data_IF_350842175032
#
_entry.id   IF_350842175032
#
_cell.length_a   1.000
_cell.length_b   1.000
_cell.length_c   1.000
_cell.angle_alpha   90.00
_cell.angle_beta   90.00
_cell.angle_gamma   90.00
#
_symmetry.space_group_name_H-M   'P 1'
#
loop_
_entity.id
_entity.type
_entity.pdbx_description
1 polymer ?
#
# COMPACT_ATOMS: atom_id res chain seq x y z
N UNK A 1 -4.08 -1.30 29.96
CA UNK A 1 -4.40 -1.69 28.66
C UNK A 1 -4.12 -0.44 27.57
N UNK A 2 -3.33 -0.50 26.77
CA UNK A 2 -3.56 0.46 25.46
C UNK A 2 -4.58 0.23 24.73
N UNK A 3 -5.92 1.59 25.17
CA UNK A 3 -6.92 1.21 24.04
C UNK A 3 -6.73 1.72 22.97
N UNK A 4 -6.19 0.65 21.60
CA UNK A 4 -6.54 0.98 20.25
C UNK A 4 -7.92 1.23 20.22
N UNK A 5 -8.15 2.54 19.08
CA UNK A 5 -8.58 3.47 19.15
C UNK A 5 -9.21 2.73 17.95
N UNK A 6 -8.85 1.86 17.34
CA UNK A 6 -9.91 1.38 16.58
C UNK A 6 -10.82 0.37 16.97
N UNK A 7 -10.94 -0.01 17.86
CA UNK A 7 -11.55 -1.18 18.50
C UNK A 7 -12.89 -0.34 19.57
N UNK A 8 -14.17 -1.16 19.25
CA UNK A 8 -15.02 -0.90 20.32
C UNK A 8 -15.37 -2.10 20.85
N UNK A 9 -15.44 -1.95 22.08
CA UNK A 9 -16.64 -3.09 23.20
C UNK A 9 -17.86 -3.08 22.48
N UNK A 10 -18.74 -4.04 22.39
CA UNK A 10 -20.08 -3.83 22.41
C UNK A 10 -21.07 -5.22 23.36
N UNK A 11 -22.31 -5.14 23.02
CA UNK A 11 -22.89 -6.15 23.84
C UNK A 11 -23.49 -7.23 22.97
N UNK A 12 -23.09 -8.67 23.35
CA UNK A 12 -23.20 -9.46 21.97
C UNK A 12 -24.98 -9.95 22.44
N UNK A 13 -25.62 -10.69 21.41
CA UNK A 13 -27.04 -10.82 22.30
C UNK A 13 -27.27 -12.10 23.24
N UNK A 14 -25.95 -12.96 23.40
CA UNK A 14 -26.15 -13.32 24.78
C UNK A 14 -25.42 -12.88 26.03
N UNK A 15 -25.64 -11.53 25.69
CA UNK A 15 -25.25 -10.76 27.14
C UNK A 15 -23.47 -10.37 27.82
N UNK A 16 -22.39 -11.36 26.62
CA UNK A 16 -21.38 -11.01 26.80
C UNK A 16 -20.75 -9.96 26.09
N UNK A 17 -19.52 -9.50 26.91
CA UNK A 17 -18.93 -8.54 25.92
C UNK A 17 -18.22 -8.87 24.68
N UNK A 18 -18.19 -8.12 23.35
CA UNK A 18 -17.76 -8.58 22.45
C UNK A 18 -16.54 -7.26 21.97
N UNK A 19 -15.99 -7.65 21.00
CA UNK A 19 -15.05 -6.54 20.69
C UNK A 19 -15.47 -6.20 18.86
N UNK A 20 -15.51 -5.59 18.52
CA UNK A 20 -15.10 -5.33 17.00
C UNK A 20 -14.71 -4.03 16.52
N UNK A 21 -14.13 -4.09 15.16
CA UNK A 21 -13.12 -2.64 14.84
C UNK A 21 -14.10 -1.46 14.46
N UNK A 22 -14.58 -0.73 14.89
CA UNK A 22 -14.82 0.60 14.74
C UNK A 22 -15.11 1.09 13.28
N UNK A 23 -14.24 1.01 12.55
CA UNK A 23 -14.32 1.38 11.15
C UNK A 23 -13.30 0.60 10.44
N UNK A 24 -13.80 0.35 9.29
CA UNK A 24 -13.23 -0.14 7.77
C UNK A 24 -12.37 0.77 6.75
N UNK A 25 -12.59 2.28 7.72
CA UNK A 25 -12.17 3.22 6.46
C UNK A 25 -11.14 3.55 6.86
N UNK A 26 -9.69 3.01 6.93
CA UNK A 26 -8.30 3.38 6.77
C UNK A 26 -7.62 3.78 5.48
N UNK A 27 -6.97 4.86 5.30
CA UNK A 27 -6.47 5.00 4.24
C UNK A 27 -5.30 4.74 4.40
N UNK A 28 -3.92 3.98 3.49
CA UNK A 28 -3.45 3.72 3.34
C UNK A 28 -2.29 4.06 2.52
N UNK A 29 -1.15 3.81 2.74
CA UNK A 29 -0.32 5.00 2.20
C UNK A 29 1.47 4.00 2.22
N UNK A 30 1.74 3.78 1.15
CA UNK A 30 3.38 3.29 0.87
C UNK A 30 4.57 4.64 0.69
N UNK A 31 5.03 4.65 1.31
CA UNK A 31 6.10 5.52 0.94
C UNK A 31 7.31 5.06 0.85
N UNK A 32 8.47 5.25 -0.71
CA UNK A 32 9.50 4.93 -0.48
C UNK A 32 10.75 5.58 0.82
N UNK A 33 11.43 4.77 1.38
CA UNK A 33 12.29 5.67 2.66
C UNK A 33 13.74 5.22 2.17
N UNK A 34 14.53 5.29 0.99
CA UNK A 34 15.57 4.42 0.68
C UNK A 34 16.30 3.18 0.82
N UNK A 35 15.40 2.85 1.34
CA UNK A 35 15.61 1.16 1.84
C UNK A 35 14.90 -0.13 0.67
N UNK A 36 15.15 -1.03 0.59
CA UNK A 36 14.54 -2.45 -0.14
C UNK A 36 12.82 -2.50 -0.39
N UNK A 37 12.25 -2.37 0.98
CA UNK A 37 11.02 -2.16 1.47
C UNK A 37 10.39 -1.01 1.72
N UNK A 38 8.96 -0.36 0.77
CA UNK A 38 8.26 0.37 1.35
C UNK A 38 7.78 0.32 2.76
N UNK A 39 7.81 1.82 3.26
CA UNK A 39 6.97 1.36 4.60
C UNK A 39 5.82 2.14 4.43
N UNK A 40 4.69 1.27 4.86
CA UNK A 40 3.33 1.56 4.68
C UNK A 40 2.70 2.19 6.07
N UNK A 41 2.21 3.61 6.12
CA UNK A 41 1.44 3.90 6.32
C UNK A 41 -0.04 4.27 6.78
N UNK A 42 -1.05 4.02 8.02
CA UNK A 42 -2.20 3.78 8.05
C UNK A 42 -2.57 5.16 8.83
N UNK A 43 -3.88 5.40 8.13
CA UNK A 43 -4.40 7.22 8.44
C UNK A 43 -5.90 6.79 8.84
N UNK A 44 -6.77 7.29 10.15
CA UNK A 44 -8.14 7.48 9.76
C UNK A 44 -8.44 8.33 10.45
N UNK A 45 -9.71 9.20 9.61
CA UNK A 45 -9.48 10.99 10.01
C UNK A 45 -8.47 11.55 10.22
N UNK A 46 -8.24 11.43 9.01
CA UNK A 46 -6.17 12.37 9.19
C UNK A 46 -5.59 12.09 10.24
N UNK A 47 -5.67 11.05 10.75
CA UNK A 47 -4.77 10.64 12.61
C UNK A 47 -4.34 9.58 11.88
N UNK A 48 -2.86 9.85 12.29
CA UNK A 48 -1.80 8.43 12.08
C UNK A 48 -2.26 7.33 13.27
N UNK A 49 -2.68 6.55 12.43
CA UNK A 49 -3.04 5.27 13.30
C UNK A 49 -1.93 3.75 12.89
N UNK A 50 -1.17 4.08 12.56
CA UNK A 50 -0.32 2.88 12.33
C UNK A 50 0.08 2.51 13.45
N UNK A 51 0.82 2.95 14.40
CA UNK A 51 1.08 2.32 15.87
C UNK A 51 0.34 1.31 16.42
N UNK A 52 -1.03 1.70 16.22
CA UNK A 52 -2.50 1.16 16.74
C UNK A 52 -2.65 -0.27 15.97
N UNK A 53 -2.62 -0.67 14.29
CA UNK A 53 -2.65 -1.05 13.71
C UNK A 53 -1.01 -2.24 13.68
N UNK A 54 -0.04 -1.76 14.19
CA UNK A 54 0.84 -2.59 14.45
C UNK A 54 0.41 -3.68 15.66
N UNK A 55 0.22 -2.64 16.87
CA UNK A 55 -0.60 -3.15 18.27
C UNK A 55 -1.37 -4.12 18.21
N UNK A 56 -2.08 -3.47 17.33
CA UNK A 56 -3.28 -5.59 16.93
C UNK A 56 -2.79 -6.63 16.13
N UNK A 57 -1.78 -6.60 15.26
CA UNK A 57 -1.57 -7.22 14.43
C UNK A 57 -0.36 -7.97 15.25
N UNK A 58 0.51 -7.26 16.15
CA UNK A 58 1.66 -8.57 16.41
C UNK A 58 1.46 -8.17 18.36
N UNK A 59 0.20 -7.73 18.12
CA UNK A 59 -0.09 -7.44 19.55
C UNK A 59 0.27 -9.18 20.06
N UNK A 60 0.03 -9.49 21.92
CA UNK A 60 0.06 -11.02 22.14
C UNK A 60 -0.71 -12.08 21.92
N UNK A 61 -2.07 -11.35 22.15
CA UNK A 61 -2.99 -12.07 21.77
C UNK A 61 -3.69 -11.99 20.28
N UNK A 62 -3.87 -12.73 19.61
CA UNK A 62 -4.37 -12.69 17.99
C UNK A 62 -5.67 -12.29 17.47
N UNK A 63 -5.78 -11.08 17.11
CA UNK A 63 -6.95 -10.09 17.04
C UNK A 63 -7.93 -11.06 16.33
N UNK A 64 -8.13 -12.34 15.75
CA UNK A 64 -9.21 -13.14 15.32
C UNK A 64 -9.56 -13.64 16.67
N UNK A 65 -9.05 -13.97 17.39
CA UNK A 65 -9.72 -14.57 18.56
C UNK A 65 -10.90 -13.65 19.51
N UNK A 66 -10.48 -12.66 19.62
CA UNK A 66 -11.55 -11.41 20.60
C UNK A 66 -12.37 -10.69 19.66
N UNK A 67 -11.36 -10.32 18.22
CA UNK A 67 -12.53 -9.59 17.44
C UNK A 67 -13.31 -9.85 16.29
N UNK A 68 -14.72 -9.69 16.25
CA UNK A 68 -15.25 -10.27 15.58
C UNK A 68 -15.38 -10.05 14.00
N UNK A 69 -15.67 -8.97 13.70
CA UNK A 69 -15.34 -8.73 12.49
C UNK A 69 -14.14 -8.53 11.84
N UNK A 70 -12.58 -9.34 12.58
CA UNK A 70 -11.38 -8.32 11.90
C UNK A 70 -10.94 -9.55 11.11
N UNK A 71 -11.41 -10.35 10.31
CA UNK A 71 -11.21 -11.28 9.15
C UNK A 71 -11.19 -9.82 8.22
N UNK A 72 -12.90 -9.64 8.10
CA UNK A 72 -13.52 -8.93 6.93
C UNK A 72 -12.16 -6.78 7.08
N UNK A 73 -12.05 -6.63 8.17
CA UNK A 73 -10.98 -5.83 8.07
C UNK A 73 -9.50 -6.13 7.76
N UNK A 74 -9.41 -6.84 7.76
CA UNK A 74 -8.08 -7.39 7.56
C UNK A 74 -7.91 -7.84 5.79
N UNK A 75 -8.95 -8.53 5.47
CA UNK A 75 -8.98 -8.21 4.04
C UNK A 75 -9.04 -6.92 2.92
N UNK A 76 -9.49 -6.20 3.62
CA UNK A 76 -9.56 -4.31 3.19
C UNK A 76 -8.39 -4.31 2.98
N UNK A 77 -7.65 -4.16 4.78
CA UNK A 77 -6.56 -3.51 4.55
C UNK A 77 -5.31 -4.04 3.38
N UNK A 78 -5.57 -5.30 3.74
CA UNK A 78 -4.03 -5.91 3.03
C UNK A 78 -4.99 -5.29 0.99
N UNK A 79 -5.85 -5.27 0.54
CA UNK A 79 -6.36 -5.05 -0.41
C UNK A 79 -5.56 -3.48 -0.53
N UNK A 80 -5.99 -2.53 0.45
CA UNK A 80 -5.38 -1.48 0.56
C UNK A 80 -3.94 -1.15 0.46
N UNK A 81 -3.22 -1.86 1.09
CA UNK A 81 -1.87 -2.29 1.31
C UNK A 81 -1.21 -2.19 -0.26
N UNK A 82 -1.66 -3.22 -0.87
CA UNK A 82 -1.42 -3.81 -2.12
C UNK A 82 -1.76 -2.72 -3.34
N UNK A 83 -2.91 -2.05 -3.03
CA UNK A 83 -3.13 -0.91 -4.05
C UNK A 83 -2.06 0.06 -3.39
N UNK A 84 -1.63 0.98 -2.50
CA UNK A 84 -0.63 1.18 -1.73
C UNK A 84 0.87 1.04 -2.57
N UNK A 85 1.21 0.37 -2.45
CA UNK A 85 2.08 -0.41 -3.15
C UNK A 85 2.54 -0.20 -4.74
N UNK A 86 1.55 -0.73 -5.00
CA UNK A 86 1.44 -0.58 -6.98
C UNK A 86 1.74 0.67 -6.77
N UNK A 87 0.56 1.91 -6.48
CA UNK A 87 0.81 3.48 -7.02
C UNK A 87 1.81 3.72 -6.86
N UNK A 88 2.97 3.24 -5.35
CA UNK A 88 4.44 3.68 -5.37
C UNK A 88 5.22 3.25 -6.07
N UNK A 89 5.02 2.11 -6.37
CA UNK A 89 5.71 1.64 -7.84
C UNK A 89 5.53 1.85 -9.12
N UNK A 90 4.45 2.74 -9.13
CA UNK A 90 3.93 3.11 -10.55
C UNK A 90 4.24 4.55 -10.70
N UNK A 91 4.64 5.27 -9.43
CA UNK A 91 5.34 6.69 -9.37
C UNK A 91 6.58 6.52 -9.66
N UNK A 92 7.32 5.44 -8.98
CA UNK A 92 8.53 5.40 -9.62
C UNK A 92 9.20 5.17 -11.11
N UNK A 93 8.19 4.23 -11.49
CA UNK A 93 8.25 3.60 -12.77
C UNK A 93 8.27 4.71 -13.85
N UNK A 94 9.16 4.75 -14.97
CA UNK A 94 9.09 6.19 -15.99
C UNK A 94 8.31 5.20 -16.77
N UNK A 95 7.88 4.05 -16.75
CA UNK A 95 6.87 3.62 -17.77
C UNK A 95 5.65 4.00 -18.02
N UNK A 96 5.35 4.58 -19.21
CA UNK A 96 4.00 5.08 -19.04
C UNK A 96 2.84 4.02 -19.34
N UNK A 97 2.43 3.79 -18.51
CA UNK A 97 1.22 3.06 -18.20
C UNK A 97 -0.19 3.29 -19.26
N UNK A 98 -0.87 2.59 -19.57
CA UNK A 98 -1.84 3.03 -21.15
C UNK A 98 -1.47 3.65 -22.05
N UNK A 99 -0.09 3.14 -22.61
CA UNK A 99 0.01 3.03 -23.80
C UNK A 99 -0.55 1.55 -24.92
N UNK A 100 -1.27 2.23 -25.91
CA UNK A 100 -1.59 1.11 -27.16
C UNK A 100 -0.32 0.41 -27.48
N UNK A 101 -0.13 -0.78 -27.60
CA UNK A 101 0.49 -1.86 -28.19
C UNK A 101 1.88 -0.78 -29.27
N UNK A 102 1.23 -0.07 -29.96
CA UNK A 102 1.89 1.07 -31.52
C UNK A 102 2.36 2.01 -30.14
N UNK A 103 1.69 2.81 -29.50
CA UNK A 103 2.76 3.68 -28.90
C UNK A 103 3.51 3.17 -28.26
N UNK A 104 3.81 1.98 -27.17
CA UNK A 104 4.42 1.36 -26.61
C UNK A 104 6.07 0.89 -27.78
N UNK A 105 5.82 0.41 -29.22
CA UNK A 105 6.52 0.35 -29.92
C UNK A 105 7.64 1.36 -30.30
N UNK A 106 6.76 2.30 -30.16
CA UNK A 106 7.35 3.86 -30.66
C UNK A 106 8.03 4.23 -29.66
N UNK A 107 7.73 4.37 -28.38
CA UNK A 107 8.47 4.84 -26.51
C UNK A 107 9.90 3.66 -27.53
N UNK A 108 9.63 2.82 -27.37
CA UNK A 108 10.97 1.56 -27.22
C UNK A 108 11.99 2.33 -28.15
N UNK A 109 11.30 2.46 -29.69
CA UNK A 109 12.22 2.69 -30.55
C UNK A 109 12.38 3.91 -30.40
N UNK A 110 12.06 5.12 -29.87
CA UNK A 110 12.47 6.50 -29.99
C UNK A 110 13.55 6.78 -29.01
N UNK A 111 13.54 5.26 -27.67
CA UNK A 111 14.35 5.37 -26.90
C UNK A 111 15.33 4.73 -27.21
N UNK A 112 16.01 3.93 -28.25
CA UNK A 112 16.82 3.22 -28.53
C UNK A 112 17.39 3.91 -29.61
N UNK A 113 16.96 5.03 -30.45
CA UNK A 113 17.78 5.73 -31.15
C UNK A 113 18.03 7.04 -30.53
N UNK A 114 17.70 7.14 -29.26
CA UNK A 114 17.93 7.94 -28.72
C UNK A 114 19.29 7.84 -27.90
N UNK A 115 19.49 6.28 -27.64
CA UNK A 115 20.99 5.92 -27.11
C UNK A 115 21.94 5.75 -28.15
N UNK A 116 21.15 5.69 -29.52
CA UNK A 116 22.48 5.38 -30.32
C UNK A 116 23.12 6.77 -30.66
N UNK A 117 22.64 7.51 -30.32
CA UNK A 117 23.12 8.78 -31.05
C UNK A 117 24.98 9.44 -30.99
N UNK A 118 25.39 8.83 -29.53
CA UNK A 118 26.61 9.12 -29.68
C UNK A 118 27.47 7.83 -30.20
N UNK A 119 27.14 6.95 -30.51
CA UNK A 119 27.74 5.84 -31.58
C UNK A 119 27.74 6.80 -33.29
N UNK A 120 26.36 7.34 -33.17
CA UNK A 120 26.12 7.95 -34.79
C UNK A 120 27.34 9.02 -34.98
N UNK A 121 27.43 9.83 -33.67
CA UNK A 121 27.96 11.10 -33.80
C UNK A 121 29.20 10.70 -34.03
N UNK A 122 30.09 9.88 -33.10
CA UNK A 122 31.47 9.01 -33.23
C UNK A 122 31.73 8.53 -34.39
N UNK A 123 30.80 7.85 -35.36
CA UNK A 123 30.75 7.20 -36.67
C UNK A 123 31.08 8.01 -37.82
N UNK A 124 30.41 9.40 -37.49
CA UNK A 124 30.39 10.34 -38.42
C UNK A 124 31.75 11.25 -38.30
N UNK A 125 32.23 11.76 -37.32
CA UNK A 125 33.21 12.62 -36.85
C UNK A 125 34.35 11.76 -37.19
N UNK A 126 34.77 10.54 -37.58
CA UNK A 126 36.00 9.47 -37.58
C UNK A 126 36.14 9.80 -39.08
#
# INVERSE_FOLDING_TARGET
MKVNRLIAQYQKENGEIGYRMVTNDIDVIAKSTGGLAPTILYFHDNQDVTDDIRALRFGYESPYSYIDNYDAFQKMLYQKEQRAVNDLYDTISIRPKNMSTAKQVLWAFGVLVLMSIPLLVAFILN
#
